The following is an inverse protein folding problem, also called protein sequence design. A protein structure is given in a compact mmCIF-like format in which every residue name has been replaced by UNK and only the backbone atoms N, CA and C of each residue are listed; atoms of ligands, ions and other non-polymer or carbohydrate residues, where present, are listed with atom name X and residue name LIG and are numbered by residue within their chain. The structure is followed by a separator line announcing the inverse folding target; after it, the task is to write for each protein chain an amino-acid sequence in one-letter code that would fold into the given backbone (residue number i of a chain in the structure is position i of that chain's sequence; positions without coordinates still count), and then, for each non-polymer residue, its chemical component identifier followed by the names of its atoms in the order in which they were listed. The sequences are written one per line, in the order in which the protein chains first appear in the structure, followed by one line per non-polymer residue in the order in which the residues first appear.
data_IF_276523572759
#
_entry.id   IF_276523572759
#
_cell.length_a   1.000
_cell.length_b   1.000
_cell.length_c   1.000
_cell.angle_alpha   90.00
_cell.angle_beta   90.00
_cell.angle_gamma   90.00
#
_symmetry.space_group_name_H-M   'P 1'
#
loop_
_entity.id
_entity.type
_entity.pdbx_description
1 polymer ?
#
# COMPACT_ATOMS: atom_id res chain seq x y z
N UNK A 1 5.80 -20.85 30.00
CA UNK A 1 6.99 -20.99 28.71
C UNK A 1 6.52 -19.95 28.26
N UNK A 2 7.26 -18.90 27.59
CA UNK A 2 6.89 -18.05 26.47
C UNK A 2 7.26 -18.78 25.70
N UNK A 3 6.50 -19.61 24.16
CA UNK A 3 6.75 -19.33 23.33
C UNK A 3 7.13 -18.73 22.20
N UNK A 4 8.58 -18.50 21.78
CA UNK A 4 9.43 -17.96 21.16
C UNK A 4 8.26 -17.53 19.58
N UNK A 5 8.47 -16.32 19.25
CA UNK A 5 7.11 -16.27 18.07
C UNK A 5 8.23 -16.84 16.31
N UNK A 6 7.32 -17.73 15.98
CA UNK A 6 7.62 -18.39 14.78
C UNK A 6 8.67 -17.08 13.57
N UNK A 7 9.71 -17.60 12.96
CA UNK A 7 10.73 -17.08 12.13
C UNK A 7 10.24 -17.24 10.98
N UNK A 8 9.67 -16.41 10.09
CA UNK A 8 9.70 -16.68 8.29
C UNK A 8 10.50 -15.97 7.24
N UNK A 9 10.82 -16.56 6.53
CA UNK A 9 11.12 -15.88 5.21
C UNK A 9 10.48 -15.60 4.31
N UNK A 10 10.11 -14.48 3.28
CA UNK A 10 9.32 -13.72 2.51
C UNK A 10 10.44 -13.11 1.58
N UNK A 11 10.11 -12.75 0.23
CA UNK A 11 10.30 -12.69 -1.17
C UNK A 11 9.93 -11.31 -0.81
N UNK A 12 10.53 -10.32 -1.28
CA UNK A 12 10.08 -8.98 -1.20
C UNK A 12 10.99 -8.50 -2.59
N UNK A 13 9.88 -7.27 -3.04
CA UNK A 13 11.02 -6.34 -4.05
C UNK A 13 11.56 -5.48 -3.07
N UNK A 14 12.69 -5.43 -3.79
CA UNK A 14 13.79 -4.34 -3.71
C UNK A 14 13.79 -2.67 -3.71
N UNK A 15 12.58 -2.94 -4.88
CA UNK A 15 12.39 -1.54 -5.41
C UNK A 15 11.56 -0.37 -4.91
N UNK A 16 11.13 -0.72 -3.63
CA UNK A 16 10.09 0.15 -3.33
C UNK A 16 11.23 0.90 -2.28
N UNK A 17 11.91 1.91 -2.44
CA UNK A 17 12.71 2.61 -1.54
C UNK A 17 13.49 2.19 -0.53
N UNK A 18 14.20 0.71 -0.13
CA UNK A 18 14.74 0.03 0.39
C UNK A 18 15.63 0.68 0.91
N UNK A 19 16.45 1.69 0.22
CA UNK A 19 18.19 1.95 0.20
C UNK A 19 17.81 3.31 0.51
N UNK A 20 18.21 3.73 1.43
CA UNK A 20 19.20 5.00 1.95
C UNK A 20 18.24 6.17 2.19
N UNK A 21 17.18 6.38 1.14
CA UNK A 21 16.05 8.31 1.34
C UNK A 21 15.55 7.89 2.45
N UNK A 22 14.34 6.78 2.41
CA UNK A 22 13.62 6.45 3.37
C UNK A 22 13.59 6.53 5.08
N UNK A 23 14.97 6.08 5.49
CA UNK A 23 15.22 5.78 6.71
C UNK A 23 15.70 7.52 7.34
N UNK A 24 16.12 8.24 6.47
CA UNK A 24 16.47 9.60 7.16
C UNK A 24 15.15 10.56 6.90
N UNK A 25 14.17 10.05 6.56
CA UNK A 25 12.76 11.35 5.88
C UNK A 25 11.63 10.94 7.19
N UNK A 26 11.92 9.43 7.97
CA UNK A 26 10.83 9.03 8.58
C UNK A 26 10.99 8.53 9.80
N UNK A 27 11.96 7.61 10.06
CA UNK A 27 12.63 7.35 11.44
C UNK A 27 11.52 6.77 12.05
N UNK A 28 10.82 5.62 11.14
CA UNK A 28 9.80 4.63 11.26
C UNK A 28 10.00 2.85 11.09
N UNK A 29 9.66 2.19 11.62
CA UNK A 29 9.74 0.78 11.48
C UNK A 29 9.40 0.24 9.79
N UNK A 30 10.83 -0.19 9.90
CA UNK A 30 10.81 -0.08 8.16
C UNK A 30 10.06 -1.28 7.90
N UNK A 31 9.56 -2.37 8.37
CA UNK A 31 8.72 -3.47 7.81
C UNK A 31 7.31 -3.23 7.66
N UNK A 32 7.02 -1.97 8.35
CA UNK A 32 5.29 -2.57 7.90
C UNK A 32 4.41 -1.91 6.80
N UNK A 33 5.38 -1.98 5.79
CA UNK A 33 4.95 -0.99 4.09
C UNK A 33 5.53 -2.11 3.53
N UNK A 34 6.53 -3.23 3.90
CA UNK A 34 7.15 -3.54 3.00
C UNK A 34 6.10 -4.63 2.03
N UNK A 35 6.19 -4.57 0.77
CA UNK A 35 5.36 -5.70 -0.09
C UNK A 35 6.02 -7.39 -0.15
N UNK A 36 5.72 -7.85 -0.28
CA UNK A 36 6.25 -9.59 0.60
C UNK A 36 5.05 -10.17 -1.33
N UNK A 37 5.74 -11.32 -1.80
CA UNK A 37 5.07 -12.00 -2.74
C UNK A 37 3.96 -13.05 -1.83
N UNK A 38 2.88 -12.88 -2.46
CA UNK A 38 1.65 -13.74 -2.18
C UNK A 38 1.54 -14.82 -3.31
N UNK A 39 0.63 -15.82 -2.76
CA UNK A 39 0.16 -17.15 -3.72
C UNK A 39 -0.06 -16.69 -5.21
N UNK A 40 -0.74 -15.82 -5.33
CA UNK A 40 -0.99 -15.13 -6.76
C UNK A 40 0.20 -14.65 -7.38
N UNK A 41 1.03 -14.37 -7.34
CA UNK A 41 2.41 -13.96 -8.09
C UNK A 41 2.19 -12.43 -8.17
N UNK A 42 1.51 -12.00 -6.52
CA UNK A 42 1.36 -10.51 -6.67
C UNK A 42 2.57 -9.99 -5.72
N UNK A 43 2.81 -8.66 -5.30
CA UNK A 43 3.58 -7.49 -4.79
C UNK A 43 2.36 -7.30 -3.32
N UNK A 44 2.81 -8.10 -2.34
CA UNK A 44 1.32 -7.23 -0.97
C UNK A 44 2.04 -7.06 -0.01
N UNK A 45 1.20 -5.88 0.80
CA UNK A 45 1.96 -5.64 2.81
C UNK A 45 1.70 -6.53 3.09
N UNK A 46 -0.05 -7.19 2.89
CA UNK A 46 -0.28 -8.07 3.81
C UNK A 46 -1.02 -9.23 3.28
N UNK A 47 -1.01 -10.18 3.38
CA UNK A 47 -1.61 -11.66 2.83
C UNK A 47 -3.35 -11.74 3.51
N UNK A 48 -4.47 -12.12 2.77
CA UNK A 48 -5.05 -12.52 3.34
C UNK A 48 -6.36 -14.33 2.33
N UNK A 49 -6.84 -14.67 3.33
CA UNK A 49 -7.67 -16.18 2.70
C UNK A 49 -7.19 -16.49 1.23
N UNK A 50 -7.38 -15.52 0.25
CA UNK A 50 -7.72 -15.33 -1.05
C UNK A 50 -6.13 -16.06 -1.52
N UNK A 51 -4.90 -14.90 -0.83
CA UNK A 51 -4.32 -14.72 -1.44
C UNK A 51 -3.24 -14.43 -0.41
N UNK A 52 -2.59 -15.31 0.33
CA UNK A 52 -1.90 -15.40 1.47
C UNK A 52 -0.43 -14.95 1.32
N UNK A 53 0.39 -14.78 1.82
CA UNK A 53 2.08 -14.53 1.71
C UNK A 53 2.38 -15.53 1.48
N UNK A 54 3.51 -15.97 0.31
CA UNK A 54 4.88 -17.05 0.46
C UNK A 54 5.41 -16.84 1.24
N UNK A 55 5.42 -17.69 2.22
CA UNK A 55 6.98 -17.73 3.01
C UNK A 55 7.68 -19.16 3.00
N UNK A 56 8.50 -19.21 3.65
CA UNK A 56 9.77 -20.33 3.84
C UNK A 56 9.44 -20.23 5.34
N UNK A 57 10.31 -21.63 6.23
CA UNK A 57 10.73 -21.45 7.08
C UNK A 57 12.17 -20.83 7.10
N UNK A 58 12.53 -20.48 8.32
CA UNK A 58 14.19 -20.25 8.69
C UNK A 58 15.15 -21.20 8.02
N UNK A 59 14.79 -22.42 8.15
CA UNK A 59 15.75 -23.68 8.08
C UNK A 59 15.82 -23.46 6.54
N UNK A 60 14.58 -23.26 5.69
CA UNK A 60 15.19 -23.17 4.05
C UNK A 60 15.51 -21.76 3.49
N UNK A 61 16.40 -20.66 4.26
CA UNK A 61 17.12 -20.15 3.70
C UNK A 61 17.47 -20.09 1.89
N UNK A 62 18.43 -21.31 1.88
CA UNK A 62 18.80 -21.86 0.68
C UNK A 62 17.99 -21.28 -0.10
N UNK A 63 16.49 -22.12 -0.08
CA UNK A 63 15.30 -22.80 -1.06
C UNK A 63 15.06 -21.11 -1.04
N UNK A 64 14.83 -20.68 0.05
CA UNK A 64 14.00 -19.25 -0.12
C UNK A 64 15.35 -18.03 -0.91
N UNK A 65 16.33 -17.86 -0.93
CA UNK A 65 17.57 -16.72 -2.00
C UNK A 65 17.33 -17.93 -3.25
N UNK A 66 17.37 -19.34 -3.40
CA UNK A 66 17.25 -19.40 -4.68
C UNK A 66 15.88 -19.01 -5.23
N UNK A 67 14.86 -19.09 -4.66
CA UNK A 67 13.48 -18.64 -5.08
C UNK A 67 13.54 -17.26 -5.34
N UNK A 68 13.95 -16.36 -4.46
CA UNK A 68 13.87 -14.85 -5.24
C UNK A 68 14.80 -14.66 -6.30
N UNK A 69 16.22 -15.51 -6.71
CA UNK A 69 16.83 -15.20 -7.55
C UNK A 69 15.80 -15.83 -8.67
N UNK A 70 15.06 -16.43 -9.11
CA UNK A 70 14.42 -16.94 -10.26
C UNK A 70 12.99 -16.08 -10.34
N UNK A 71 12.67 -15.44 -8.99
CA UNK A 71 12.28 -14.80 -9.44
C UNK A 71 12.23 -13.01 -9.66
N UNK A 72 13.60 -12.96 -9.02
CA UNK A 72 14.10 -11.58 -9.73
C UNK A 72 14.41 -11.29 -11.53
N UNK A 73 15.21 -12.54 -11.65
CA UNK A 73 15.46 -13.38 -13.03
C UNK A 73 14.01 -12.90 -13.97
N UNK A 74 13.27 -13.86 -13.25
CA UNK A 74 11.41 -13.76 -14.33
C UNK A 74 11.14 -12.06 -14.44
N UNK A 75 11.15 -11.66 -13.01
CA UNK A 75 10.25 -10.31 -13.17
C UNK A 75 11.51 -9.08 -13.96
N UNK A 76 12.44 -9.35 -14.19
CA UNK A 76 13.41 -8.10 -14.31
C UNK A 76 13.71 -7.07 -13.22
N UNK A 77 13.00 -7.45 -12.09
CA UNK A 77 13.11 -6.46 -11.05
C UNK A 77 14.05 -6.79 -9.75
N UNK A 78 14.72 -6.29 -8.91
CA UNK A 78 15.18 -7.01 -7.81
C UNK A 78 14.69 -7.98 -6.75
N UNK A 79 14.64 -8.77 -6.10
CA UNK A 79 13.98 -9.18 -5.27
C UNK A 79 15.07 -9.95 -4.22
N UNK A 80 14.42 -9.26 -2.87
CA UNK A 80 15.61 -9.77 -1.55
C UNK A 80 14.38 -10.79 -0.93
N UNK A 81 15.13 -12.07 0.43
CA UNK A 81 14.69 -12.59 1.14
C UNK A 81 14.67 -11.44 2.42
N UNK A 82 13.62 -11.13 3.09
CA UNK A 82 13.27 -10.90 4.33
C UNK A 82 12.70 -11.88 5.12
N UNK A 83 13.39 -11.63 6.86
CA UNK A 83 13.28 -12.41 7.70
C UNK A 83 11.92 -11.73 8.64
N UNK A 84 11.12 -12.00 8.58
CA UNK A 84 9.97 -11.56 9.66
C UNK A 84 9.28 -12.13 10.80
N UNK A 85 9.05 -12.25 12.13
CA UNK A 85 8.22 -12.70 12.91
C UNK A 85 7.10 -13.02 13.01
N UNK A 86 6.77 -13.84 13.45
CA UNK A 86 5.06 -14.13 13.71
C UNK A 86 4.42 -14.06 15.27
N UNK A 87 3.72 -12.73 14.95
CA UNK A 87 3.27 -12.67 16.39
C UNK A 87 1.55 -12.69 16.39
N UNK A 88 0.45 -13.27 15.10
CA UNK A 88 -0.56 -13.57 14.79
C UNK A 88 -0.81 -14.23 13.20
N UNK A 89 0.04 -14.69 12.54
CA UNK A 89 0.03 -15.08 11.14
C UNK A 89 -0.94 -16.29 11.47
N UNK A 90 -1.67 -16.94 10.30
CA UNK A 90 -2.39 -18.01 10.53
C UNK A 90 -1.93 -18.62 9.32
N UNK A 91 -1.66 -20.11 8.81
CA UNK A 91 -1.12 -20.95 7.78
C UNK A 91 -2.62 -20.74 6.81
N UNK A 92 -2.88 -20.78 5.35
CA UNK A 92 -3.65 -20.58 4.82
C UNK A 92 -4.36 -19.51 5.07
N UNK A 93 -4.77 -18.65 6.31
CA UNK A 93 -5.24 -17.03 6.06
C UNK A 93 -4.11 -16.12 6.03
N UNK A 94 -3.07 -15.73 6.72
CA UNK A 94 -2.29 -14.76 6.43
C UNK A 94 -1.23 -15.50 5.34
N UNK A 95 -0.74 -16.08 5.88
CA UNK A 95 0.54 -16.85 4.97
C UNK A 95 0.66 -18.39 4.73
N UNK A 96 1.53 -18.90 3.58
CA UNK A 96 1.19 -20.13 3.19
C UNK A 96 2.55 -20.31 2.69
N UNK A 97 3.11 -21.62 3.71
CA UNK A 97 4.61 -21.97 3.37
C UNK A 97 4.56 -22.43 1.35
N UNK A 98 5.74 -22.10 1.43
CA UNK A 98 6.79 -22.40 -0.09
C UNK A 98 5.79 -23.68 -0.20
N UNK A 99 5.48 -24.75 -1.26
CA UNK A 99 5.92 -25.73 -1.67
C UNK A 99 5.68 -25.64 -3.60
N UNK A 100 6.46 -26.71 -4.07
CA UNK A 100 6.63 -26.55 -5.64
C UNK A 100 5.78 -26.15 -6.32
N UNK A 101 4.20 -26.24 -5.89
CA UNK A 101 2.79 -26.24 -6.11
C UNK A 101 2.64 -24.79 -6.55
N UNK A 102 3.60 -23.51 -5.76
CA UNK A 102 3.25 -22.29 -5.99
C UNK A 102 4.61 -21.80 -6.96
N UNK A 103 5.42 -22.13 -7.58
CA UNK A 103 6.45 -21.96 -8.16
C UNK A 103 5.96 -21.01 -8.99
N UNK A 104 5.01 -21.12 -10.17
CA UNK A 104 4.39 -20.42 -11.00
C UNK A 104 4.09 -18.68 -10.41
N UNK A 105 3.99 -18.40 -9.20
CA UNK A 105 4.38 -17.34 -8.46
C UNK A 105 5.54 -16.27 -8.39
N UNK A 106 6.46 -17.46 -8.44
CA UNK A 106 7.71 -16.70 -8.77
C UNK A 106 7.88 -16.20 -10.06
N UNK A 107 7.48 -16.57 -11.18
CA UNK A 107 7.42 -16.24 -12.13
C UNK A 107 6.82 -15.25 -12.93
N UNK A 108 5.98 -15.14 -12.07
CA UNK A 108 4.86 -14.54 -13.10
C UNK A 108 3.44 -14.06 -12.25
N UNK A 109 2.24 -13.10 -12.54
CA UNK A 109 0.69 -13.27 -11.46
C UNK A 109 0.11 -13.83 -12.50
N UNK A 110 -0.98 -14.24 -11.24
CA UNK A 110 -2.49 -14.73 -12.23
C UNK A 110 -2.97 -13.98 -12.44
N UNK A 111 -3.22 -13.94 -14.32
CA UNK A 111 -3.75 -13.15 -14.96
C UNK A 111 -5.23 -12.71 -14.02
N UNK A 112 -5.73 -11.21 -14.00
CA UNK A 112 -7.43 -11.08 -14.07
C UNK A 112 -8.18 -10.60 -15.19
N UNK A 113 -9.05 -10.39 -15.44
CA UNK A 113 -9.81 -10.25 -15.91
C UNK A 113 -9.77 -9.13 -16.85
N UNK A 114 -9.94 -8.25 -17.66
CA UNK A 114 -9.38 -7.00 -17.97
C UNK A 114 -9.75 -5.82 -17.63
N UNK A 115 -11.25 -6.29 -17.91
CA UNK A 115 -12.36 -5.52 -17.11
C UNK A 115 -11.93 -5.12 -15.39
N UNK A 116 -11.76 -6.44 -14.95
CA UNK A 116 -11.39 -6.01 -13.40
C UNK A 116 -10.04 -5.22 -13.33
N UNK A 117 -9.19 -5.38 -14.14
CA UNK A 117 -7.45 -4.60 -13.96
C UNK A 117 -7.53 -3.34 -14.32
N UNK A 118 -9.09 -3.11 -15.56
CA UNK A 118 -9.53 -1.52 -15.95
C UNK A 118 -9.98 -0.43 -14.45
N UNK A 119 -10.56 -1.29 -13.95
CA UNK A 119 -11.40 -1.10 -12.30
C UNK A 119 -10.40 -0.62 -11.53
N UNK A 120 -9.70 -1.52 -11.17
CA UNK A 120 -8.96 -1.73 -10.03
C UNK A 120 -7.53 -0.40 -10.40
N UNK A 121 -7.53 -0.14 -11.77
CA UNK A 121 -6.20 0.59 -12.05
C UNK A 121 -7.14 2.27 -11.96
N UNK A 122 -7.73 2.62 -12.73
CA UNK A 122 -8.87 4.11 -11.98
C UNK A 122 -8.81 4.06 -10.63
N UNK A 123 -8.95 3.05 -9.82
CA UNK A 123 -9.81 3.74 -8.62
C UNK A 123 -8.27 4.04 -7.68
N UNK A 124 -7.42 2.95 -8.11
CA UNK A 124 -5.39 3.26 -7.47
C UNK A 124 -5.56 4.85 -8.24
N UNK A 125 -5.50 5.50 -9.86
CA UNK A 125 -5.26 6.03 -10.19
C UNK A 125 -6.04 7.42 -9.23
N UNK A 126 -6.95 7.59 -8.73
CA UNK A 126 -8.02 8.27 -8.00
C UNK A 126 -7.09 8.32 -6.12
N UNK A 127 -7.05 6.72 -5.71
CA UNK A 127 -6.23 6.86 -4.49
C UNK A 127 -5.20 8.22 -4.88
N UNK A 128 -4.03 7.81 -5.48
CA UNK A 128 -2.58 8.63 -5.66
C UNK A 128 -2.97 10.18 -5.68
N UNK A 129 -3.99 10.18 -6.98
CA UNK A 129 -4.46 11.95 -7.07
C UNK A 129 -4.78 12.55 -5.64
N UNK A 130 -5.19 12.23 -5.40
CA UNK A 130 -6.20 12.47 -3.87
C UNK A 130 -5.38 12.57 -2.89
N UNK A 131 -4.51 11.65 -2.44
CA UNK A 131 -3.42 11.85 -1.98
C UNK A 131 -2.62 12.96 -2.07
N UNK A 132 -2.45 12.83 -3.43
CA UNK A 132 -1.37 14.28 -3.46
C UNK A 132 -1.55 15.21 -2.88
N UNK A 133 -2.61 15.75 -3.51
CA UNK A 133 -3.64 17.14 -3.35
C UNK A 133 -3.78 17.05 -1.80
N UNK A 134 -4.22 16.22 -0.96
CA UNK A 134 -4.67 16.45 0.23
C UNK A 134 -3.11 16.51 0.96
N UNK A 135 -2.29 15.76 0.62
CA UNK A 135 -0.23 16.23 1.25
C UNK A 135 0.06 17.24 0.56
N UNK A 136 -0.23 17.50 -0.46
CA UNK A 136 0.27 19.27 -0.88
C UNK A 136 -0.91 20.51 0.09
N UNK A 137 -2.33 20.13 0.29
CA UNK A 137 -3.07 20.96 1.16
C UNK A 137 -2.56 21.09 2.81
N UNK A 138 -2.17 20.09 2.82
CA UNK A 138 -2.06 19.76 4.51
C UNK A 138 -0.51 20.48 4.72
N UNK A 139 0.45 20.55 3.49
CA UNK A 139 2.03 20.97 3.76
C UNK A 139 1.52 22.70 3.61
N UNK A 140 0.93 23.46 3.34
CA UNK A 140 0.66 24.69 2.97
C UNK A 140 0.67 25.28 4.48
N UNK A 141 1.88 26.34 4.48
CA UNK A 141 2.19 27.20 5.49
C UNK A 141 0.76 28.61 5.85
N UNK A 142 0.23 28.76 4.67
CA UNK A 142 -0.86 30.13 5.53
C UNK A 142 -1.91 29.83 4.10
N UNK A 143 -3.31 30.61 4.55
CA UNK A 143 -4.46 30.82 4.24
C UNK A 143 -3.94 30.63 2.25
N UNK A 144 -3.13 31.81 2.22
CA UNK A 144 -2.96 32.28 0.18
C UNK A 144 -2.07 30.79 -0.08
N UNK A 145 -1.26 30.20 0.39
CA UNK A 145 -0.98 29.09 -0.08
C UNK A 145 -2.02 28.21 -0.42
N UNK A 146 -2.90 27.78 0.97
CA UNK A 146 -4.06 26.99 0.71
C UNK A 146 -4.56 27.36 -0.36
N UNK A 147 -5.40 28.82 -0.61
CA UNK A 147 -6.08 28.86 -1.25
C UNK A 147 -5.51 28.66 -3.16
N UNK A 148 -4.10 28.74 -2.94
CA UNK A 148 -3.40 28.27 -4.66
C UNK A 148 -3.28 27.12 -4.77
N UNK A 149 -3.13 26.32 -3.91
CA UNK A 149 -3.04 24.80 -3.69
C UNK A 149 -4.38 24.27 -4.09
N UNK A 150 -5.47 24.68 -3.67
CA UNK A 150 -6.76 24.49 -3.78
C UNK A 150 -7.29 24.92 -5.05
N UNK A 151 -7.05 25.80 -5.69
CA UNK A 151 -7.41 26.57 -7.15
C UNK A 151 -6.73 25.13 -8.38
N UNK A 152 -5.26 24.43 -8.05
CA UNK A 152 -4.26 23.98 -8.74
C UNK A 152 -4.80 22.37 -8.77
N UNK A 153 -5.18 22.23 -7.30
CA UNK A 153 -5.51 20.56 -7.38
C UNK A 153 -7.31 20.93 -7.94
N UNK A 154 -8.28 21.73 -8.39
CA UNK A 154 -9.89 21.98 -8.49
C UNK A 154 -9.33 21.34 -9.72
N UNK A 155 -8.10 22.59 -10.94
CA UNK A 155 -7.82 22.25 -12.25
C UNK A 155 -7.62 20.75 -12.59
N UNK A 156 -6.58 20.39 -11.65
CA UNK A 156 -6.22 19.05 -11.90
C UNK A 156 -7.22 18.09 -11.52
N UNK A 157 -7.70 18.06 -10.81
CA UNK A 157 -9.01 16.64 -10.28
C UNK A 157 -10.19 17.05 -11.69
N UNK A 158 -10.17 18.28 -12.18
CA UNK A 158 -10.92 18.71 -12.83
C UNK A 158 -10.71 17.96 -14.42
N UNK A 159 -9.48 18.04 -15.19
CA UNK A 159 -8.86 17.90 -15.79
C UNK A 159 -8.44 16.28 -16.28
N UNK A 160 -8.75 15.61 -15.09
CA UNK A 160 -8.59 13.93 -14.94
C UNK A 160 -9.58 13.24 -14.50
N UNK A 161 -10.96 13.62 -14.01
CA UNK A 161 -11.77 12.92 -13.51
C UNK A 161 -12.95 13.77 -13.75
N UNK A 162 -13.16 14.94 -14.20
CA UNK A 162 -14.29 15.68 -14.90
C UNK A 162 -14.80 16.38 -13.64
N UNK A 163 -13.98 16.68 -12.41
CA UNK A 163 -14.47 17.58 -10.94
C UNK A 163 -14.02 17.47 -9.99
N UNK A 164 -13.75 17.88 -9.01
CA UNK A 164 -13.43 17.34 -7.57
C UNK A 164 -12.57 18.55 -6.91
N UNK A 165 -12.59 19.05 -5.43
CA UNK A 165 -11.61 19.56 -5.12
C UNK A 165 -11.10 19.13 -3.48
N UNK A 166 -10.25 19.44 -3.06
CA UNK A 166 -9.52 18.60 -1.62
C UNK A 166 -10.88 18.12 -0.56
N UNK A 167 -11.29 19.01 -0.39
CA UNK A 167 -12.34 18.68 0.28
C UNK A 167 -13.13 17.04 0.31
N UNK A 168 -13.64 16.84 -1.42
CA UNK A 168 -13.91 15.97 -1.85
C UNK A 168 -13.49 14.56 -1.94
N UNK A 169 -12.21 15.15 -2.10
CA UNK A 169 -10.81 14.35 -2.41
C UNK A 169 -10.54 13.74 -0.82
N UNK A 170 -10.65 14.15 0.11
CA UNK A 170 -10.25 13.87 1.71
C UNK A 170 -12.03 13.05 2.00
N UNK A 171 -12.93 13.25 1.75
CA UNK A 171 -14.22 12.62 2.26
C UNK A 171 -14.03 11.31 1.26
N UNK A 172 -13.41 11.32 0.01
CA UNK A 172 -13.22 9.87 -0.62
C UNK A 172 -12.37 8.87 -0.49
N UNK A 173 -11.33 9.76 -0.07
CA UNK A 173 -9.86 8.84 0.56
C UNK A 173 -10.47 8.46 2.51
N UNK A 174 -11.23 9.19 3.27
CA UNK A 174 -11.61 8.21 4.05
C UNK A 174 -13.08 7.68 4.05
N UNK A 175 -13.29 7.92 3.19
CA UNK A 175 -15.13 6.56 2.54
C UNK A 175 -14.25 5.10 2.33
N UNK A 176 -16.03 4.68 2.38
CA UNK A 176 -16.14 3.06 1.77
C UNK A 176 -14.63 3.05 0.70
N UNK A 177 -15.24 3.62 -0.77
CA UNK A 177 -14.21 3.60 -2.00
C UNK A 177 -13.12 3.70 -1.93
N UNK A 178 -12.45 4.68 -0.91
CA UNK A 178 -10.81 5.23 -0.57
C UNK A 178 -10.42 4.01 0.21
N UNK A 179 -10.95 3.69 1.27
CA UNK A 179 -10.61 2.30 2.19
C UNK A 179 -10.60 1.22 0.67
N UNK A 180 -11.80 0.69 0.42
CA UNK A 180 -11.53 -0.56 -0.60
C UNK A 180 -10.49 -0.62 -1.81
N UNK A 181 -10.23 0.80 -2.54
CA UNK A 181 -9.03 1.07 -3.37
C UNK A 181 -7.69 0.89 -2.64
N UNK A 182 -7.24 1.30 -1.46
CA UNK A 182 -5.95 1.21 0.01
C UNK A 182 -6.14 0.12 -0.06
N UNK A 183 -7.19 -1.01 0.25
CA UNK A 183 -7.05 -2.04 0.55
C UNK A 183 -6.60 -3.49 -0.29
N UNK A 184 -7.28 -2.78 -2.07
CA UNK A 184 -6.26 -3.30 -3.37
C UNK A 184 -5.37 -3.49 -2.71
N UNK A 185 -4.69 -2.14 -3.00
CA UNK A 185 -3.05 -1.96 -3.01
C UNK A 185 -2.28 -3.10 -2.13
N UNK A 186 -3.09 -2.68 -0.77
CA UNK A 186 -2.12 -3.56 0.31
C UNK A 186 -2.24 -5.03 0.53
N UNK A 187 -3.48 -5.90 -0.33
CA UNK A 187 -3.17 -6.91 -0.70
C UNK A 187 -2.65 -7.63 -2.30
N UNK A 188 -2.01 -6.94 -2.51
CA UNK A 188 -1.70 -7.00 -3.93
C UNK A 188 -2.23 -6.98 -5.28
N UNK A 189 -3.81 -6.46 -5.05
CA UNK A 189 -4.91 -7.17 -6.27
C UNK A 189 -4.12 -5.97 -7.44
N UNK A 190 -3.56 -4.86 -7.08
CA UNK A 190 -3.20 -3.63 -8.07
C UNK A 190 -1.55 -3.14 -7.64
N UNK A 191 -0.99 -2.73 -8.16
CA UNK A 191 0.54 -1.96 -8.05
C UNK A 191 0.45 -0.48 -7.84
N UNK A 192 0.80 0.55 -7.12
CA UNK A 192 0.78 2.04 -7.49
C UNK A 192 1.64 1.74 -8.32
N UNK A 193 0.97 3.39 -9.66
CA UNK A 193 2.14 3.39 -10.24
C UNK A 193 2.70 4.98 -10.10
N UNK A 194 2.25 5.76 -9.43
CA UNK A 194 2.14 7.20 -9.01
C UNK A 194 3.82 7.34 -7.95
N UNK A 195 4.15 8.29 -7.70
CA UNK A 195 4.87 9.16 -7.08
C UNK A 195 5.22 8.53 -5.77
N UNK A 196 4.65 8.37 -4.91
CA UNK A 196 3.78 8.05 -3.23
C UNK A 196 4.12 6.72 -3.05
N UNK A 197 4.68 6.72 -1.81
CA UNK A 197 5.17 5.49 -0.92
C UNK A 197 3.92 4.84 -0.27
N UNK A 198 3.55 3.71 -0.03
CA UNK A 198 2.88 2.81 0.96
C UNK A 198 2.75 3.73 2.21
N UNK A 199 3.74 4.23 2.66
CA UNK A 199 3.62 4.95 3.82
C UNK A 199 3.09 6.19 3.70
N UNK A 200 3.61 7.09 2.76
CA UNK A 200 3.02 8.41 2.46
C UNK A 200 1.18 8.53 2.17
N UNK A 201 0.93 7.35 1.76
CA UNK A 201 -0.89 6.92 1.01
C UNK A 201 -1.45 7.01 2.68
N UNK A 202 -0.54 6.41 3.28
CA UNK A 202 -1.33 5.88 4.52
C UNK A 202 -1.04 6.99 5.61
N UNK A 203 -0.39 7.75 5.81
CA UNK A 203 -0.03 8.76 6.41
C UNK A 203 -1.47 10.11 5.70
N UNK A 204 -1.25 10.15 4.72
CA UNK A 204 -2.50 11.21 3.76
C UNK A 204 -3.43 10.99 4.60
N UNK A 205 -4.29 9.34 4.24
CA UNK A 205 -4.92 9.11 4.91
C UNK A 205 -5.68 9.70 6.49
N UNK A 206 -4.39 9.35 7.27
CA UNK A 206 -4.80 9.79 8.44
C UNK A 206 -4.96 11.48 8.78
N UNK A 207 -4.70 11.96 7.99
CA UNK A 207 -4.42 14.08 7.65
C UNK A 207 -5.85 14.09 7.70
N UNK A 208 -6.58 13.10 5.93
CA UNK A 208 -7.61 13.37 6.04
C UNK A 208 -8.76 13.09 6.58
N UNK A 209 -8.68 12.09 7.46
CA UNK A 209 -9.45 11.80 8.68
C UNK A 209 -9.56 12.66 9.86
N UNK A 210 -8.18 13.17 10.02
CA UNK A 210 -8.00 13.89 11.07
C UNK A 210 -9.08 15.61 11.02
N UNK A 211 -8.67 15.70 9.63
CA UNK A 211 -9.22 17.26 8.92
C UNK A 211 -10.77 16.71 8.94
N UNK A 212 -11.17 15.58 8.66
CA UNK A 212 -12.65 15.33 8.83
C UNK A 212 -12.89 15.76 10.12
N UNK A 213 -12.52 15.06 10.90
CA UNK A 213 -12.92 15.00 12.74
C UNK A 213 -12.88 16.50 13.15
N UNK A 214 -11.91 17.40 12.62
CA UNK A 214 -11.82 18.77 13.27
C UNK A 214 -12.86 19.63 12.95
N UNK A 215 -13.51 19.33 11.62
CA UNK A 215 -14.42 19.91 10.60
C UNK A 215 -15.85 19.09 11.67
N UNK A 216 -16.37 18.34 11.82
CA UNK A 216 -17.29 17.61 12.22
C UNK A 216 -17.11 18.68 13.81
N UNK A 217 -16.18 18.78 14.73
CA UNK A 217 -15.83 19.37 15.83
C UNK A 217 -16.38 20.70 16.01
N UNK A 218 -15.98 21.38 14.91
CA UNK A 218 -16.60 22.73 14.86
C UNK A 218 -18.04 23.56 14.59
N UNK A 219 -18.32 22.55 13.50
CA UNK A 219 -19.76 22.26 12.76
C UNK A 219 -21.04 22.02 13.92
N UNK A 220 -20.86 21.47 15.10
CA UNK A 220 -21.19 20.96 16.30
C UNK A 220 -20.82 21.78 17.03
N UNK A 221 -19.92 22.85 18.02
CA UNK A 221 -20.15 23.46 17.90
C UNK A 221 -20.29 24.82 18.21
N UNK A 222 -20.91 25.27 16.71
CA UNK A 222 -21.52 26.22 16.22
C UNK A 222 -23.15 25.55 16.47
N UNK A 223 -23.18 24.71 16.06
CA UNK A 223 -24.72 24.04 16.36
C UNK A 223 -25.40 24.27 17.46
N UNK A 224 -24.43 24.63 18.99
CA UNK A 224 -24.92 24.26 20.36
C UNK A 224 -25.03 25.98 20.86
N UNK A 225 -24.57 26.64 19.80
CA UNK A 225 -24.86 28.20 20.21
C UNK A 225 -25.96 28.62 19.47
#
# INVERSE_FOLDING_TARGET
MPMMPTQYLLLCLADHQLTSQESERHGGSRDRYVRCLNIGGRWAVHGTRQSPLLVWHTVQAGEAQAAAERSAKARGRPVVVLSRSDSGWVEGREIQVFTPAFEPALLGHTAQSEARARRLRTEVDKLEAFCLVVRQASAARNHAEFAEISRAAGKALHAKFGGGSIVSASAWLTGRKGQEALQSVLTGEVELGGPLSMQEIAETIALAQEAQRLQQQAENSTSRQ
#
